data_IF_465940975747
#
_entry.id   IF_465940975747
#
_cell.length_a   1.000
_cell.length_b   1.000
_cell.length_c   1.000
_cell.angle_alpha   90.00
_cell.angle_beta   90.00
_cell.angle_gamma   90.00
#
_symmetry.space_group_name_H-M   'P 1'
#
loop_
_entity.id
_entity.type
_entity.pdbx_description
1 polymer ?
#
# COMPACT_ATOMS: atom_id res chain seq x y z
N UNK A 1 17.74 13.26 -6.15
CA UNK A 1 16.47 12.79 -7.25
C UNK A 1 16.37 13.56 -8.40
N UNK A 2 16.11 13.32 -9.22
CA UNK A 2 15.58 13.86 -10.39
C UNK A 2 14.07 14.46 -10.37
N UNK A 3 13.86 15.70 -10.33
CA UNK A 3 12.56 16.45 -10.36
C UNK A 3 12.21 16.79 -11.73
N UNK A 4 10.87 16.77 -12.10
CA UNK A 4 10.19 17.19 -13.89
C UNK A 4 9.14 17.40 -13.07
N UNK A 5 8.72 19.09 -13.76
CA UNK A 5 7.90 19.48 -13.68
C UNK A 5 6.90 19.78 -14.99
N UNK A 6 5.84 19.73 -15.18
CA UNK A 6 5.06 19.76 -16.79
C UNK A 6 3.85 20.56 -16.25
N UNK A 7 3.59 22.13 -16.52
CA UNK A 7 2.70 22.11 -16.46
C UNK A 7 1.86 22.36 -17.74
N UNK A 8 -0.15 22.17 -17.13
CA UNK A 8 -0.68 21.84 -18.42
C UNK A 8 -2.02 22.94 -18.06
N UNK A 9 -2.82 22.66 -19.15
CA UNK A 9 -4.11 23.15 -18.99
C UNK A 9 -5.22 22.49 -18.88
N UNK A 10 -5.12 21.23 -18.67
CA UNK A 10 -6.17 20.00 -18.51
C UNK A 10 -7.02 19.99 -17.65
N UNK A 11 -6.53 20.93 -15.98
CA UNK A 11 -7.22 21.03 -14.86
C UNK A 11 -6.26 21.76 -14.26
N UNK A 12 -7.18 22.95 -14.23
CA UNK A 12 -6.48 24.06 -13.63
C UNK A 12 -6.45 24.12 -11.91
N UNK A 13 -7.28 24.05 -11.06
CA UNK A 13 -7.65 23.55 -9.83
C UNK A 13 -6.88 22.23 -9.18
N UNK A 14 -6.01 21.30 -9.80
CA UNK A 14 -5.76 20.08 -9.52
C UNK A 14 -3.96 19.79 -9.66
N UNK A 15 -3.26 19.93 -9.11
CA UNK A 15 -1.94 18.94 -9.09
C UNK A 15 -1.54 17.65 -8.72
N UNK A 16 -0.75 16.97 -9.61
CA UNK A 16 -0.83 15.87 -9.84
C UNK A 16 1.10 15.59 -9.00
N UNK A 17 1.22 14.72 -8.06
CA UNK A 17 2.64 14.78 -7.66
C UNK A 17 2.55 12.79 -7.94
N UNK A 18 3.95 12.62 -8.97
CA UNK A 18 4.05 11.18 -8.67
C UNK A 18 5.79 10.78 -8.22
N UNK A 19 5.64 10.12 -7.71
CA UNK A 19 7.69 9.83 -7.16
C UNK A 19 7.49 7.89 -7.34
N UNK A 20 8.45 7.76 -8.21
CA UNK A 20 9.13 6.17 -8.51
C UNK A 20 10.31 5.83 -8.45
N UNK A 21 10.57 5.03 -7.37
CA UNK A 21 11.72 4.61 -7.49
C UNK A 21 12.00 2.67 -7.69
N UNK A 22 13.18 2.36 -7.73
CA UNK A 22 13.03 1.06 -8.85
C UNK A 22 13.15 -0.02 -7.36
N UNK A 23 12.80 -1.19 -7.92
CA UNK A 23 12.84 -2.45 -6.71
C UNK A 23 11.36 -3.11 -6.28
N UNK A 24 10.79 -2.52 -5.94
CA UNK A 24 9.67 -2.69 -5.52
C UNK A 24 9.34 -4.27 -4.78
N UNK A 25 8.82 -5.41 -5.07
CA UNK A 25 8.41 -6.69 -4.79
C UNK A 25 9.17 -7.08 -5.00
N UNK A 26 10.30 -6.71 -6.06
CA UNK A 26 11.68 -7.69 -6.35
C UNK A 26 12.44 -7.72 -5.74
N UNK A 27 12.44 -6.78 -4.79
CA UNK A 27 13.34 -6.76 -3.29
C UNK A 27 13.47 -7.68 -2.29
N UNK A 28 11.86 -7.93 -2.15
CA UNK A 28 12.19 -8.90 -0.95
C UNK A 28 12.10 -10.33 -1.18
N UNK A 29 12.08 -11.22 -0.13
CA UNK A 29 12.33 -12.53 -0.84
C UNK A 29 10.94 -13.02 -0.50
N UNK A 30 10.63 -14.50 -0.94
CA UNK A 30 9.13 -15.05 -0.98
C UNK A 30 8.50 -15.37 0.24
N UNK A 31 9.00 -15.41 1.19
CA UNK A 31 8.20 -14.88 2.61
C UNK A 31 8.07 -13.62 3.13
N UNK A 32 8.80 -12.36 2.45
CA UNK A 32 8.35 -11.04 2.17
C UNK A 32 6.95 -10.92 1.20
N UNK A 33 7.24 -11.32 0.40
CA UNK A 33 6.54 -10.74 -1.21
C UNK A 33 4.67 -10.40 -0.29
N UNK A 34 3.79 -11.07 0.11
CA UNK A 34 2.89 -10.87 0.36
C UNK A 34 2.73 -9.67 1.40
N UNK A 35 3.20 -9.67 1.97
CA UNK A 35 3.64 -8.73 3.31
C UNK A 35 3.71 -7.33 2.85
N UNK A 36 5.01 -7.25 1.76
CA UNK A 36 5.22 -6.23 0.93
C UNK A 36 3.96 -5.13 -0.15
N UNK A 37 3.48 -6.76 -0.39
CA UNK A 37 2.00 -6.40 -1.73
C UNK A 37 0.55 -5.48 -0.53
N UNK A 38 0.61 -6.05 0.74
CA UNK A 38 -0.32 -5.44 1.87
C UNK A 38 0.39 -4.40 2.05
N UNK A 39 1.62 -3.57 1.63
CA UNK A 39 2.13 -2.40 2.70
C UNK A 39 1.16 -1.30 2.59
N UNK A 40 1.10 -0.56 1.20
CA UNK A 40 0.05 0.07 1.06
C UNK A 40 -1.22 0.07 1.98
N UNK A 41 -1.87 -0.57 1.65
CA UNK A 41 -3.10 -0.84 2.85
C UNK A 41 -2.34 -0.51 4.27
N UNK A 42 -1.51 -1.45 4.99
CA UNK A 42 -1.27 -0.95 6.22
C UNK A 42 -0.88 0.10 6.66
N UNK A 43 -0.16 1.30 5.49
CA UNK A 43 0.42 2.55 5.58
C UNK A 43 -1.16 3.26 6.09
N UNK A 44 -2.25 2.98 4.62
CA UNK A 44 -3.33 3.77 5.09
C UNK A 44 -4.06 3.78 6.35
N UNK A 45 -4.38 2.65 6.71
CA UNK A 45 -4.94 2.18 7.57
C UNK A 45 -4.09 2.57 9.17
N UNK A 46 -2.52 2.88 9.35
CA UNK A 46 -1.66 3.15 10.63
C UNK A 46 -1.81 4.78 10.66
N UNK A 47 -2.24 5.56 9.49
CA UNK A 47 -1.64 6.77 9.60
C UNK A 47 0.15 7.14 9.23
N UNK A 48 0.18 8.57 9.43
CA UNK A 48 1.44 8.63 9.25
C UNK A 48 2.43 9.78 10.42
N UNK A 49 3.34 9.53 10.58
CA UNK A 49 4.27 10.24 11.78
C UNK A 49 3.69 10.21 13.00
N UNK A 50 3.13 11.00 13.63
CA UNK A 50 2.06 10.54 15.18
C UNK A 50 1.20 10.66 14.89
N UNK A 51 0.10 10.93 13.37
CA UNK A 51 -1.02 11.06 12.91
C UNK A 51 -1.46 9.41 13.05
N UNK A 52 -2.50 8.85 13.99
CA UNK A 52 -2.99 8.02 13.40
C UNK A 52 -4.35 8.47 12.07
N UNK A 53 -4.65 7.16 11.15
CA UNK A 53 -5.73 7.66 10.59
C UNK A 53 -6.66 8.54 10.70
N UNK A 54 -7.14 8.20 11.14
CA UNK A 54 -8.83 9.14 11.89
C UNK A 54 -7.49 10.44 12.20
N UNK A 55 -7.08 11.01 12.95
CA UNK A 55 -6.40 12.34 13.03
C UNK A 55 -6.04 12.72 12.07
N UNK A 56 -5.31 12.19 10.94
CA UNK A 56 -4.52 12.99 9.83
C UNK A 56 -5.73 13.52 8.96
N UNK A 57 -6.74 12.28 8.58
CA UNK A 57 -8.52 13.12 8.04
C UNK A 57 -8.43 14.12 9.01
N UNK A 58 -8.66 14.37 10.19
CA UNK A 58 -9.02 15.25 10.79
C UNK A 58 -7.79 17.02 10.45
N UNK A 59 -6.84 16.21 10.64
CA UNK A 59 -5.87 17.43 10.63
C UNK A 59 -6.04 18.17 9.04
N UNK A 60 -6.63 17.38 8.12
CA UNK A 60 -6.87 17.43 6.62
C UNK A 60 -8.25 17.54 6.10
N UNK A 61 -8.97 18.23 7.44
CA UNK A 61 -10.51 18.84 7.30
C UNK A 61 -9.90 20.71 6.31
N UNK A 62 -11.24 20.50 5.40
CA UNK A 62 -11.04 21.69 4.21
C UNK A 62 -9.39 21.76 3.51
N UNK A 63 -8.54 21.21 3.67
CA UNK A 63 -8.19 20.41 2.52
C UNK A 63 -8.19 19.37 1.64
N UNK A 64 -7.74 19.80 0.20
CA UNK A 64 -7.22 19.11 -0.72
C UNK A 64 -6.03 18.36 -1.26
N UNK A 65 -5.58 17.69 -0.16
CA UNK A 65 -4.09 17.09 -0.31
C UNK A 65 -4.67 15.55 0.04
N UNK A 66 -3.93 14.34 -0.67
CA UNK A 66 -3.64 13.17 -0.44
C UNK A 66 -1.90 12.78 -1.06
N UNK A 67 -1.88 12.01 -0.26
CA UNK A 67 -0.70 11.03 -0.76
C UNK A 67 -1.03 9.31 -0.31
N UNK A 68 -0.56 8.90 -1.32
CA UNK A 68 -0.77 7.32 -1.38
C UNK A 68 0.52 6.56 -1.75
N UNK A 69 0.66 5.73 -1.22
CA UNK A 69 2.10 4.87 -1.68
C UNK A 69 1.09 3.45 -2.57
N UNK A 70 1.65 2.66 -3.35
CA UNK A 70 1.82 1.65 -4.27
C UNK A 70 2.91 0.85 -4.13
N UNK A 71 2.80 -0.29 -4.31
CA UNK A 71 4.53 -1.31 -4.89
C UNK A 71 3.67 -2.13 -5.68
N UNK A 72 4.93 -1.76 -6.93
CA UNK A 72 4.36 -2.86 -7.82
C UNK A 72 6.01 -3.97 -8.13
N UNK A 73 6.31 -5.17 -8.77
CA UNK A 73 7.00 -5.98 -9.02
C UNK A 73 8.51 -5.26 -9.19
N UNK A 74 8.56 -4.13 -9.83
CA UNK A 74 9.79 -3.89 -9.65
C UNK A 74 10.08 -1.98 -9.56
N UNK A 75 9.19 -1.89 -9.10
CA UNK A 75 8.99 0.05 -8.79
C UNK A 75 8.17 -0.13 -7.29
N UNK A 76 8.49 0.82 -6.73
CA UNK A 76 7.31 1.24 -5.60
C UNK A 76 7.66 2.61 -5.97
N UNK A 77 6.20 3.27 -5.30
CA UNK A 77 5.54 4.73 -6.13
C UNK A 77 5.01 5.21 -5.07
N UNK A 78 4.98 6.26 -5.20
CA UNK A 78 4.07 7.52 -4.53
C UNK A 78 3.14 8.23 -5.47
N UNK A 79 1.90 8.46 -5.41
CA UNK A 79 1.24 9.15 -6.05
C UNK A 79 0.26 10.36 -4.78
N UNK A 80 0.63 11.67 -5.32
CA UNK A 80 -0.71 12.61 -5.11
C UNK A 80 -1.41 13.58 -5.69
N UNK A 81 -2.48 13.95 -5.01
CA UNK A 81 -2.89 14.79 -6.13
C UNK A 81 -3.72 16.28 -4.92
N UNK A 82 -3.55 17.11 -4.98
CA UNK A 82 -4.04 18.44 -4.21
C UNK A 82 -4.17 19.76 -5.32
N UNK A 83 -5.17 20.39 -4.26
CA UNK A 83 -5.51 21.56 -5.05
C UNK A 83 -4.16 22.59 -4.91
N UNK A 84 -4.10 23.63 -5.90
CA UNK A 84 -3.19 24.29 -5.93
C UNK A 84 -2.59 25.26 -4.68
N UNK A 85 -3.56 25.49 -3.68
CA UNK A 85 -3.47 26.12 -2.29
C UNK A 85 -2.58 24.99 -1.50
N UNK A 86 -2.91 23.36 -1.92
CA UNK A 86 -2.34 22.74 -0.64
C UNK A 86 -1.11 22.13 -0.85
N UNK A 87 -0.38 22.23 -1.74
CA UNK A 87 0.92 21.65 -2.64
C UNK A 87 1.41 21.37 -1.19
N UNK A 88 1.27 22.63 -0.31
CA UNK A 88 2.57 22.64 0.92
C UNK A 88 2.37 20.98 1.20
N UNK A 89 1.14 21.00 1.78
CA UNK A 89 0.31 19.86 2.84
C UNK A 89 1.02 18.57 2.11
N UNK A 90 0.40 18.77 0.61
CA UNK A 90 1.04 17.70 -0.22
C UNK A 90 2.25 17.05 -0.05
N UNK A 91 3.07 18.08 0.10
CA UNK A 91 4.79 17.49 0.16
C UNK A 91 5.24 17.00 1.37
N UNK A 92 4.27 17.71 2.38
CA UNK A 92 4.55 17.55 3.40
C UNK A 92 4.14 16.37 4.41
N UNK A 93 2.75 15.70 3.38
CA UNK A 93 2.53 14.41 3.81
C UNK A 93 3.82 13.18 2.87
N UNK A 94 4.05 13.57 1.74
CA UNK A 94 5.07 12.83 1.48
C UNK A 94 6.58 12.62 1.80
N UNK A 95 6.47 13.63 2.45
CA UNK A 95 7.86 13.82 3.68
C UNK A 95 7.80 13.00 4.80
N UNK A 96 6.68 13.10 5.29
CA UNK A 96 6.09 11.92 6.62
C UNK A 96 5.86 10.56 5.88
N UNK A 97 5.62 9.86 4.64
CA UNK A 97 5.40 8.23 4.21
C UNK A 97 6.92 8.30 4.09
N UNK A 98 8.06 8.93 3.57
CA UNK A 98 8.76 8.54 3.06
C UNK A 98 9.96 8.33 4.85
N UNK A 99 10.12 9.51 5.87
CA UNK A 99 10.70 9.65 7.17
C UNK A 99 10.31 8.91 8.07
N UNK A 100 8.77 9.02 8.33
CA UNK A 100 8.01 8.36 9.21
C UNK A 100 6.80 7.66 9.05
N UNK A 101 7.09 6.89 8.58
CA UNK A 101 5.51 5.88 7.76
C UNK A 101 5.52 5.08 9.42
N UNK A 102 4.66 4.61 9.65
CA UNK A 102 3.41 4.34 11.04
C UNK A 102 3.23 3.21 10.52
N UNK A 103 3.18 1.80 11.49
CA UNK A 103 2.97 1.08 11.91
C UNK A 103 2.60 0.61 13.14
N UNK A 104 0.84 -0.06 13.05
CA UNK A 104 0.13 0.03 14.38
C UNK A 104 -0.14 -1.36 14.17
N UNK A 105 0.30 -2.15 15.59
CA UNK A 105 -0.16 -3.67 15.81
C UNK A 105 -2.13 -4.25 15.47
N UNK A 106 -2.34 -3.32 16.31
CA UNK A 106 -3.68 -3.14 15.71
C UNK A 106 -4.82 -3.47 14.71
N UNK A 107 -4.16 -1.97 14.02
CA UNK A 107 -4.53 -1.67 12.84
C UNK A 107 -4.36 -3.05 11.98
N UNK A 108 -2.83 -3.80 12.15
CA UNK A 108 -2.43 -4.45 11.08
C UNK A 108 -3.28 -6.00 11.67
N UNK A 109 -3.81 -6.26 12.93
CA UNK A 109 -4.65 -7.44 13.54
C UNK A 109 -5.60 -7.28 12.66
N UNK A 110 -6.32 -5.80 13.16
CA UNK A 110 -7.49 -5.71 12.01
C UNK A 110 -7.89 -6.02 10.40
N UNK A 111 -6.95 -5.74 9.81
CA UNK A 111 -6.48 -6.00 8.82
C UNK A 111 -6.25 -7.35 8.52
N UNK A 112 -5.40 -8.18 9.09
CA UNK A 112 -5.37 -9.58 9.18
C UNK A 112 -6.50 -10.54 9.49
N UNK A 113 -7.44 -9.87 10.20
CA UNK A 113 -9.01 -10.72 10.76
C UNK A 113 -9.86 -10.13 9.42
N UNK A 114 -9.96 -8.94 9.11
CA UNK A 114 -10.72 -8.71 7.72
C UNK A 114 -10.74 -9.46 6.64
N UNK A 115 -9.19 -10.00 6.30
CA UNK A 115 -8.81 -10.66 4.90
C UNK A 115 -9.24 -11.93 5.53
N UNK A 116 -9.00 -12.83 6.69
CA UNK A 116 -9.01 -14.21 6.78
C UNK A 116 -10.19 -13.78 6.62
N UNK A 117 -11.80 -13.34 7.34
CA UNK A 117 -13.16 -13.23 7.10
C UNK A 117 -13.52 -12.89 5.43
N UNK A 118 -12.81 -12.54 4.69
CA UNK A 118 -13.12 -11.96 3.29
C UNK A 118 -12.53 -13.72 2.63
N UNK A 119 -11.32 -14.27 2.66
CA UNK A 119 -11.21 -15.70 2.62
C UNK A 119 -12.31 -16.60 2.29
N UNK A 120 -12.67 -16.99 3.66
CA UNK A 120 -13.79 -17.54 4.63
C UNK A 120 -14.74 -17.38 3.54
N UNK A 121 -15.66 -16.60 3.60
CA UNK A 121 -16.59 -15.94 2.26
C UNK A 121 -16.21 -16.45 1.17
N UNK A 122 -15.03 -16.02 0.42
CA UNK A 122 -14.71 -16.34 -0.64
C UNK A 122 -14.56 -17.90 -1.23
N UNK A 123 -13.95 -18.70 -0.08
CA UNK A 123 -14.06 -20.44 -0.43
C UNK A 123 -15.49 -20.93 -0.73
N UNK A 124 -16.49 -20.32 -0.12
CA UNK A 124 -17.94 -20.22 -0.14
C UNK A 124 -18.42 -20.44 -1.81
N UNK A 125 -17.59 -19.47 -2.39
CA UNK A 125 -17.98 -19.19 -3.95
C UNK A 125 -16.97 -20.71 -5.15
N UNK A 126 -18.03 -21.64 -5.74
CA UNK A 126 -17.23 -22.56 -6.47
C UNK A 126 -16.10 -21.68 -7.81
N UNK A 127 -16.39 -20.44 -8.03
CA UNK A 127 -15.77 -19.88 -9.10
C UNK A 127 -14.72 -19.61 -8.41
N UNK A 128 -14.43 -18.89 -7.15
CA UNK A 128 -13.28 -18.57 -6.34
C UNK A 128 -12.36 -20.26 -6.06
N UNK A 129 -12.64 -21.02 -5.55
CA UNK A 129 -11.79 -22.43 -5.75
C UNK A 129 -11.59 -22.83 -7.07
N UNK A 130 -12.10 -22.51 -8.42
CA UNK A 130 -11.78 -22.81 -9.64
C UNK A 130 -10.26 -21.84 -10.03
N UNK A 131 -11.19 -20.51 -9.76
CA UNK A 131 -9.87 -19.52 -9.89
C UNK A 131 -8.59 -20.15 -9.33
N UNK A 132 -8.64 -20.31 -8.42
CA UNK A 132 -7.48 -20.71 -7.18
C UNK A 132 -6.69 -21.87 -7.97
N UNK A 133 -7.51 -22.90 -8.28
CA UNK A 133 -6.80 -24.12 -8.62
C UNK A 133 -6.30 -23.71 -10.36
N UNK A 134 -7.09 -23.04 -11.00
CA UNK A 134 -6.09 -22.64 -12.44
C UNK A 134 -5.00 -22.10 -12.24
N UNK A 135 -4.57 -21.03 -11.08
CA UNK A 135 -3.81 -19.97 -10.93
C UNK A 135 -2.72 -21.54 -10.30
N UNK A 136 -2.81 -21.50 -9.44
CA UNK A 136 -2.68 -22.68 -9.08
C UNK A 136 -1.15 -23.25 -9.94
N UNK A 137 -2.17 -24.39 -10.91
CA UNK A 137 -2.10 -25.02 -12.14
C UNK A 137 -0.80 -24.26 -13.52
N UNK A 138 -1.32 -23.13 -13.07
CA UNK A 138 -0.86 -22.07 -14.73
C UNK A 138 0.96 -21.48 -14.36
N UNK A 139 0.57 -21.43 -12.73
CA UNK A 139 1.99 -20.62 -12.21
C UNK A 139 2.93 -21.71 -11.35
N UNK A 140 2.27 -23.11 -11.90
CA UNK A 140 3.37 -24.19 -11.23
C UNK A 140 3.96 -23.79 -9.89
N UNK A 141 2.66 -24.28 -9.01
CA UNK A 141 2.93 -23.93 -8.10
C UNK A 141 4.04 -22.48 -7.37
N UNK A 142 3.97 -21.43 -8.08
CA UNK A 142 5.08 -19.98 -7.67
C UNK A 142 4.63 -19.60 -6.30
N UNK A 143 5.02 -19.28 -5.66
CA UNK A 143 4.91 -18.41 -4.25
C UNK A 143 4.42 -17.56 -4.05
N UNK A 144 5.09 -16.38 -5.24
CA UNK A 144 4.53 -15.10 -5.57
C UNK A 144 3.56 -15.08 -6.31
N UNK A 145 2.82 -16.18 -7.23
CA UNK A 145 1.57 -16.24 -8.20
C UNK A 145 0.58 -16.91 -7.44
N UNK A 146 0.54 -17.58 -6.38
CA UNK A 146 -1.08 -17.91 -6.02
C UNK A 146 -1.68 -16.94 -5.44
N UNK A 147 -3.06 -16.86 -5.33
CA UNK A 147 -4.39 -16.57 -5.12
C UNK A 147 -3.73 -16.50 -3.12
N UNK A 148 -4.05 -14.75 -2.49
CA UNK A 148 -3.91 -15.21 -0.93
C UNK A 148 -4.33 -16.41 -0.39
N UNK A 149 -3.96 -16.81 0.77
CA UNK A 149 -4.40 -17.60 1.37
C UNK A 149 -4.66 -17.07 2.48
N UNK A 150 -5.10 -18.45 3.65
CA UNK A 150 -5.43 -18.39 5.48
C UNK A 150 -3.98 -18.67 5.54
N UNK A 151 -3.12 -19.87 5.41
CA UNK A 151 -1.50 -19.91 5.12
C UNK A 151 -0.80 -18.87 5.14
N UNK A 152 -0.86 -18.19 4.13
CA UNK A 152 0.16 -16.55 3.77
C UNK A 152 -0.24 -15.70 5.05
N UNK A 153 -1.58 -15.57 4.92
CA UNK A 153 -2.10 -14.32 5.90
C UNK A 153 -2.01 -14.53 7.19
N UNK A 154 -1.92 -15.95 8.05
CA UNK A 154 -1.68 -16.27 9.26
C UNK A 154 0.21 -16.19 9.62
N UNK A 155 1.20 -16.06 8.23
CA UNK A 155 2.19 -15.76 8.33
C UNK A 155 2.76 -14.44 8.24
N UNK A 156 1.95 -13.21 8.46
CA UNK A 156 2.21 -11.99 8.44
C UNK A 156 2.57 -11.81 9.97
N UNK A 157 3.85 -11.10 9.83
CA UNK A 157 4.56 -10.70 11.04
C UNK A 157 4.98 -9.47 10.93
N UNK A 158 4.05 -8.67 12.01
CA UNK A 158 4.17 -7.10 12.39
C UNK A 158 5.69 -6.43 12.67
N UNK A 159 6.42 -7.27 13.08
CA UNK A 159 8.01 -6.68 13.64
C UNK A 159 8.92 -7.34 12.37
N UNK A 160 8.03 -7.19 10.73
CA UNK A 160 8.97 -7.34 9.62
C UNK A 160 8.41 -6.10 9.10
N UNK A 161 7.54 -5.65 9.59
CA UNK A 161 6.73 -4.39 8.11
C UNK A 161 8.11 -3.52 7.97
N UNK A 162 8.54 -2.73 9.18
CA UNK A 162 9.74 -1.49 9.48
C UNK A 162 10.56 -1.84 8.30
N UNK A 163 11.60 -2.63 8.56
CA UNK A 163 12.16 -4.01 7.42
C UNK A 163 12.06 -3.81 5.54
N UNK A 164 10.92 -4.34 6.28
CA UNK A 164 10.46 -4.40 4.60
C UNK A 164 9.62 -3.26 3.66
N UNK A 165 9.42 -2.02 4.68
CA UNK A 165 9.13 -0.55 3.59
C UNK A 165 10.60 0.19 3.95
N UNK A 166 11.57 -0.34 4.44
CA UNK A 166 12.52 0.43 4.05
C UNK A 166 13.31 -0.25 2.85
N UNK A 167 13.07 -1.55 2.17
CA UNK A 167 13.52 -2.28 1.18
C UNK A 167 12.94 -1.00 -0.14
#
# INVERSE_FOLDING_TARGET
AKVVVKPTTFKADEVRLGVVGKGGLSLLSDEEYYMGEMMPAVNSMSGVGKFSATELKKQLSGKTASVQPSVENYTSAMGGVCSPKDIETMLQLLYLNFTQPRFNKDDVDNLTKMLLAQLANAKSNPDFLMQEKVTDVTYGHNPRRQMISTEIVNKFDFEQLPGIYAK
#
